data_IF_673659508509
#
_entry.id   IF_673659508509
#
_cell.length_a   1.000
_cell.length_b   1.000
_cell.length_c   1.000
_cell.angle_alpha   90.00
_cell.angle_beta   90.00
_cell.angle_gamma   90.00
#
_symmetry.space_group_name_H-M   'P 1'
#
loop_
_entity.id
_entity.type
_entity.pdbx_description
1 polymer ?
#
# COMPACT_ATOMS: atom_id res chain seq x y z
N UNK A 1 -35.44 1.07 -9.13
CA UNK A 1 -34.32 1.79 -8.63
C UNK A 1 -34.98 2.40 -8.18
N UNK A 2 -34.98 2.71 -6.53
CA UNK A 2 -34.98 3.94 -5.77
C UNK A 2 -34.19 5.02 -5.83
N UNK A 3 -34.75 6.60 -5.96
CA UNK A 3 -33.92 7.69 -5.73
C UNK A 3 -32.79 7.81 -4.68
N UNK A 4 -32.97 7.23 -3.21
CA UNK A 4 -32.10 6.47 -2.71
C UNK A 4 -30.82 5.79 -2.81
N UNK A 5 -30.89 4.82 -3.72
CA UNK A 5 -30.46 3.86 -4.07
C UNK A 5 -29.18 4.30 -5.70
N UNK A 6 -29.90 5.29 -6.01
CA UNK A 6 -29.61 6.64 -6.70
C UNK A 6 -28.50 6.72 -6.44
N UNK A 7 -28.54 7.84 -5.24
CA UNK A 7 -27.88 8.53 -5.03
C UNK A 7 -26.31 7.77 -4.04
N UNK A 8 -27.21 6.87 -3.39
CA UNK A 8 -26.05 5.75 -2.92
C UNK A 8 -24.39 5.22 -3.87
N UNK A 9 -25.38 5.04 -4.98
CA UNK A 9 -24.11 4.48 -6.18
C UNK A 9 -23.55 5.82 -6.72
N UNK A 10 -23.78 6.91 -6.72
CA UNK A 10 -23.19 8.03 -7.22
C UNK A 10 -22.41 8.73 -6.16
N UNK A 11 -22.60 8.38 -5.07
CA UNK A 11 -21.01 8.70 -3.25
C UNK A 11 -20.62 7.73 -3.79
N UNK A 12 -20.99 6.56 -3.69
CA UNK A 12 -19.62 5.20 -4.10
C UNK A 12 -18.86 5.43 -5.23
N UNK A 13 -19.33 5.98 -6.46
CA UNK A 13 -18.74 6.24 -7.57
C UNK A 13 -17.82 7.48 -7.63
N UNK A 14 -17.91 8.12 -6.78
CA UNK A 14 -16.60 9.06 -6.45
C UNK A 14 -16.12 9.13 -5.40
N UNK A 15 -16.23 7.97 -4.31
CA UNK A 15 -15.60 7.67 -3.73
C UNK A 15 -13.81 7.05 -4.23
N UNK A 16 -12.77 7.97 -3.16
CA UNK A 16 -11.46 7.57 -3.40
C UNK A 16 -10.86 6.37 -2.69
N UNK A 17 -10.16 5.48 -3.58
CA UNK A 17 -9.78 4.17 -2.45
C UNK A 17 -8.81 4.36 -1.51
N UNK A 18 -8.66 3.71 -0.51
CA UNK A 18 -8.35 4.30 0.24
C UNK A 18 -7.10 2.97 0.46
N UNK A 19 -5.50 3.51 1.21
CA UNK A 19 -4.70 2.67 1.32
C UNK A 19 -4.81 1.56 2.20
N UNK A 20 -5.74 1.89 2.94
CA UNK A 20 -6.33 0.95 4.30
C UNK A 20 -7.08 -0.70 3.47
N UNK A 21 -8.05 0.35 2.85
CA UNK A 21 -8.81 -0.67 2.04
C UNK A 21 -8.21 -1.59 0.76
N UNK A 22 -6.67 -1.49 0.81
CA UNK A 22 -6.34 -2.38 -0.29
C UNK A 22 -5.10 -3.77 0.16
N UNK A 23 -5.77 -3.35 1.97
CA UNK A 23 -4.87 -4.87 2.82
C UNK A 23 -3.69 -4.31 2.88
N UNK A 24 -3.22 -3.40 2.66
CA UNK A 24 -1.51 -3.23 2.53
C UNK A 24 -1.53 -2.89 4.06
N UNK A 25 -0.62 -3.81 4.44
CA UNK A 25 0.17 -3.22 5.86
C UNK A 25 1.30 -2.25 5.84
N UNK A 26 1.47 -0.94 6.71
CA UNK A 26 2.71 -0.38 6.03
C UNK A 26 4.15 -1.17 6.62
N UNK A 27 3.85 -1.98 7.70
CA UNK A 27 5.42 -3.17 7.65
C UNK A 27 5.26 -4.40 6.87
N UNK A 28 6.42 -4.29 5.85
CA UNK A 28 6.82 -5.74 4.59
C UNK A 28 6.91 -6.50 5.82
N UNK A 29 7.12 -6.68 6.31
CA UNK A 29 7.92 -8.02 6.87
C UNK A 29 7.73 -7.93 8.63
N UNK A 30 7.17 -8.27 9.15
CA UNK A 30 7.70 -8.76 10.91
C UNK A 30 7.95 -10.17 11.18
N UNK A 31 9.13 -9.77 11.75
CA UNK A 31 10.07 -10.83 12.46
C UNK A 31 9.52 -11.29 14.08
N UNK A 32 8.58 -10.29 14.87
CA UNK A 32 8.22 -10.24 16.40
C UNK A 32 8.96 -9.28 17.10
N UNK A 33 10.46 -9.17 16.82
CA UNK A 33 11.37 -8.49 17.63
C UNK A 33 11.60 -7.37 16.24
N UNK A 34 11.18 -7.32 15.63
CA UNK A 34 12.12 -6.73 14.28
C UNK A 34 10.81 -6.50 13.13
N UNK A 35 10.48 -4.74 13.11
CA UNK A 35 9.53 -4.66 12.13
C UNK A 35 9.79 -3.93 10.73
N UNK A 36 9.90 -4.07 9.38
CA UNK A 36 11.14 -3.97 8.66
C UNK A 36 9.99 -3.48 7.75
N UNK A 37 9.74 -2.26 7.39
CA UNK A 37 8.75 -1.11 6.87
C UNK A 37 8.81 -1.28 5.03
N UNK A 38 8.51 -1.15 4.56
CA UNK A 38 8.17 -0.34 2.96
C UNK A 38 9.37 0.26 2.45
N UNK A 39 9.16 1.06 3.47
CA UNK A 39 10.59 2.48 3.07
C UNK A 39 11.99 2.00 3.05
N UNK A 40 12.39 1.18 4.01
CA UNK A 40 13.56 0.27 4.53
C UNK A 40 13.65 -0.68 3.52
N UNK A 41 12.49 -1.60 3.39
CA UNK A 41 12.92 -2.53 2.28
C UNK A 41 13.19 -1.58 0.90
N UNK A 42 12.79 -0.49 0.72
CA UNK A 42 13.30 0.21 -0.36
C UNK A 42 14.90 1.05 -0.94
N UNK A 43 15.45 1.17 0.10
CA UNK A 43 16.47 1.79 0.81
C UNK A 43 17.57 0.33 0.42
N UNK A 44 17.08 -0.61 1.22
CA UNK A 44 18.20 -1.88 0.98
C UNK A 44 18.16 -2.60 -0.20
N UNK A 45 16.84 -2.84 -0.90
CA UNK A 45 17.02 -3.11 -2.75
C UNK A 45 17.51 -2.30 -3.35
N UNK A 46 17.24 -0.72 -3.46
CA UNK A 46 18.12 0.33 -3.97
C UNK A 46 19.64 0.16 -3.80
N UNK A 47 20.38 -0.04 -2.48
CA UNK A 47 21.45 -0.45 -2.58
C UNK A 47 22.01 -2.05 -2.76
N UNK A 48 21.32 -2.62 -2.35
CA UNK A 48 21.71 -4.22 -2.94
C UNK A 48 22.16 -4.46 -4.34
N UNK A 49 20.85 -3.42 -5.19
CA UNK A 49 20.65 -3.44 -7.07
C UNK A 49 21.67 -2.37 -7.54
N UNK A 50 22.15 -1.46 -6.56
CA UNK A 50 22.90 -0.18 -7.45
C UNK A 50 24.36 -0.85 -7.24
N UNK A 51 24.35 -1.84 -6.06
CA UNK A 51 25.80 -2.66 -5.74
C UNK A 51 26.36 -3.69 -6.94
N UNK A 52 25.07 -4.78 -7.06
CA UNK A 52 24.93 -5.22 -8.45
C UNK A 52 25.65 -4.76 -9.60
N UNK A 53 24.65 -3.54 -10.00
CA UNK A 53 25.23 -2.58 -11.57
C UNK A 53 26.30 -1.90 -11.52
N UNK A 54 27.61 -1.82 -10.32
CA UNK A 54 28.40 -1.31 -10.06
C UNK A 54 29.45 -2.64 -10.05
N UNK A 55 29.29 -3.94 -9.92
CA UNK A 55 30.01 -5.10 -9.66
C UNK A 55 30.29 -5.34 -11.73
#
# INVERSE_FOLDING_TARGET
MSLTALAAAAVDATSAIRWDDLGLHPVALDLGFFQLRWYSLAYLAGIVLGWWYLL
#
